data_IF_380679393605
#
_entry.id   IF_380679393605
#
_cell.length_a   1.000
_cell.length_b   1.000
_cell.length_c   1.000
_cell.angle_alpha   90.00
_cell.angle_beta   90.00
_cell.angle_gamma   90.00
#
_symmetry.space_group_name_H-M   'P 1'
#
loop_
_entity.id
_entity.type
_entity.pdbx_description
1 polymer ?
#
# COMPACT_ATOMS: atom_id res chain seq x y z
N UNK A 1 -6.31 -5.04 -8.22
CA UNK A 1 -6.37 -6.42 -8.49
C UNK A 1 -7.36 -6.50 -9.67
N UNK A 2 -7.11 -7.39 -10.85
CA UNK A 2 -8.08 -7.05 -11.75
C UNK A 2 -9.65 -8.01 -11.35
N UNK A 3 -10.94 -7.46 -11.62
CA UNK A 3 -11.80 -7.84 -11.15
C UNK A 3 -12.17 -9.23 -11.88
N UNK A 4 -12.23 -9.47 -13.00
CA UNK A 4 -12.24 -11.18 -13.48
C UNK A 4 -11.78 -12.28 -12.79
N UNK A 5 -10.25 -11.82 -12.31
CA UNK A 5 -9.39 -12.50 -11.32
C UNK A 5 -9.63 -12.73 -9.85
N UNK A 6 -10.40 -11.77 -9.51
CA UNK A 6 -11.10 -11.24 -8.18
C UNK A 6 -12.43 -12.48 -8.28
N UNK A 7 -13.52 -12.63 -9.05
CA UNK A 7 -14.22 -13.03 -8.78
C UNK A 7 -14.04 -14.57 -9.46
N UNK A 8 -13.07 -14.92 -9.98
CA UNK A 8 -12.69 -16.81 -9.98
C UNK A 8 -11.88 -16.90 -9.16
N UNK A 9 -11.00 -15.64 -7.90
CA UNK A 9 -10.17 -16.83 -7.23
C UNK A 9 -10.30 -15.71 -6.05
N UNK A 10 -11.58 -15.65 -5.47
CA UNK A 10 -11.77 -14.54 -4.24
C UNK A 10 -10.97 -14.95 -2.58
N UNK A 11 -10.56 -16.38 -2.61
CA UNK A 11 -9.64 -16.97 -1.63
C UNK A 11 -8.26 -16.62 -2.29
N UNK A 12 -7.93 -16.34 -2.94
CA UNK A 12 -6.44 -16.15 -3.65
C UNK A 12 -6.12 -14.51 -3.07
N UNK A 13 -7.27 -13.43 -3.17
CA UNK A 13 -7.67 -12.21 -2.66
C UNK A 13 -7.69 -12.03 -1.99
N UNK A 14 -8.32 -12.70 -1.04
CA UNK A 14 -8.15 -12.22 0.66
C UNK A 14 -7.01 -13.40 1.13
N UNK A 15 -6.00 -14.46 0.25
CA UNK A 15 -5.26 -14.79 1.16
C UNK A 15 -3.97 -13.59 1.43
N UNK A 16 -4.08 -12.95 -0.28
CA UNK A 16 -2.73 -11.98 -0.63
C UNK A 16 -3.30 -10.85 0.15
N UNK A 17 -4.31 -10.12 0.44
CA UNK A 17 -4.41 -8.84 1.48
C UNK A 17 -4.20 -9.16 2.85
N UNK A 18 -4.47 -10.62 3.54
CA UNK A 18 -4.31 -11.16 5.01
C UNK A 18 -2.92 -11.21 4.79
N UNK A 19 -1.96 -11.71 4.41
CA UNK A 19 -0.49 -11.86 3.94
C UNK A 19 -0.03 -10.54 4.30
N UNK A 20 -0.56 -9.39 3.51
CA UNK A 20 0.27 -7.88 3.66
C UNK A 20 0.25 -7.07 5.12
N UNK A 21 -1.48 -7.16 5.45
CA UNK A 21 -1.79 -6.91 6.64
C UNK A 21 -1.38 -7.69 7.57
N UNK A 22 -1.10 -9.10 7.82
CA UNK A 22 -0.52 -9.66 8.65
C UNK A 22 1.57 -9.41 8.77
N UNK A 23 1.75 -9.19 7.94
CA UNK A 23 3.20 -9.23 7.84
C UNK A 23 3.47 -7.06 8.39
N UNK A 24 2.51 -6.53 8.15
CA UNK A 24 2.69 -4.92 8.47
C UNK A 24 2.02 -4.82 10.13
N UNK A 25 1.71 -5.73 10.96
CA UNK A 25 1.19 -5.83 11.85
C UNK A 25 2.01 -5.64 12.82
N UNK A 26 3.58 -6.14 12.74
CA UNK A 26 4.55 -6.22 13.96
C UNK A 26 4.70 -4.76 13.91
N UNK A 27 5.22 -4.15 12.74
CA UNK A 27 6.02 -2.90 12.63
C UNK A 27 4.90 -1.76 13.34
N UNK A 28 3.59 -1.61 13.08
CA UNK A 28 2.61 -0.56 14.14
C UNK A 28 2.44 -1.09 15.22
N UNK A 29 2.33 -2.46 15.25
CA UNK A 29 2.71 -2.47 17.16
C UNK A 29 4.08 -1.92 18.23
N UNK A 30 5.14 -2.50 17.19
CA UNK A 30 6.43 -1.63 17.92
C UNK A 30 7.37 -1.70 16.86
N UNK A 31 7.46 -0.23 16.10
CA UNK A 31 8.48 0.13 15.18
C UNK A 31 9.79 0.63 15.24
N UNK A 32 10.00 0.25 16.81
CA UNK A 32 11.40 0.45 17.29
C UNK A 32 12.03 -1.01 17.29
N UNK A 33 11.14 -1.91 17.71
CA UNK A 33 11.47 -3.20 18.09
C UNK A 33 11.73 -3.62 16.74
N UNK A 34 10.73 -3.35 15.76
CA UNK A 34 10.73 -4.29 14.30
C UNK A 34 11.84 -3.67 13.26
N UNK A 35 12.33 -2.77 13.82
CA UNK A 35 13.38 -1.89 13.02
C UNK A 35 14.97 -2.37 13.72
N UNK A 36 15.17 -3.05 14.85
CA UNK A 36 15.89 -3.85 15.58
C UNK A 36 16.18 -5.04 14.88
N UNK A 37 15.29 -5.89 14.20
CA UNK A 37 15.39 -7.40 13.73
C UNK A 37 16.42 -6.89 12.12
N UNK A 38 17.52 -7.71 12.28
CA UNK A 38 18.64 -7.39 11.40
C UNK A 38 17.56 -8.01 9.73
N UNK A 39 16.74 -8.93 10.14
CA UNK A 39 16.26 -10.02 8.91
C UNK A 39 15.45 -8.77 8.29
N UNK A 40 14.50 -7.83 9.29
CA UNK A 40 13.56 -6.97 8.24
C UNK A 40 14.53 -6.16 7.54
N UNK A 41 15.10 -5.50 8.50
CA UNK A 41 16.11 -4.72 7.83
C UNK A 41 16.78 -4.93 6.30
N UNK A 42 17.38 -6.07 6.18
CA UNK A 42 17.97 -6.67 4.70
C UNK A 42 17.08 -7.26 3.58
N UNK A 43 16.19 -7.79 4.42
CA UNK A 43 14.64 -8.07 3.08
C UNK A 43 14.48 -6.86 2.22
N UNK A 44 14.55 -6.04 3.47
CA UNK A 44 13.83 -4.62 2.75
C UNK A 44 15.02 -3.76 1.76
N UNK A 45 15.90 -3.91 2.22
CA UNK A 45 17.12 -2.94 1.72
C UNK A 45 17.54 -4.24 0.42
N UNK A 46 17.43 -5.24 0.40
CA UNK A 46 17.45 -5.83 -1.15
C UNK A 46 16.66 -6.08 -2.13
N UNK A 47 15.30 -5.81 -1.07
CA UNK A 47 13.73 -5.69 -2.32
C UNK A 47 13.48 -4.42 -2.99
N UNK A 48 14.38 -3.41 -1.84
CA UNK A 48 14.00 -1.96 -2.50
C UNK A 48 15.29 -1.45 -3.39
N UNK A 49 16.15 -1.85 -3.23
CA UNK A 49 17.45 -1.38 -3.86
C UNK A 49 18.37 -0.48 -3.21
N UNK A 50 17.94 -0.04 -2.17
CA UNK A 50 18.31 0.73 -1.18
C UNK A 50 19.59 -0.04 -0.23
N UNK A 51 20.83 1.17 0.51
CA UNK A 51 21.32 0.88 1.97
C UNK A 51 20.52 0.43 2.81
N UNK A 52 20.92 -0.62 4.00
CA UNK A 52 20.18 -0.70 4.92
C UNK A 52 20.41 0.16 5.89
N UNK A 53 20.82 0.79 5.76
CA UNK A 53 21.21 2.48 7.18
C UNK A 53 19.66 3.23 6.18
N UNK A 54 19.34 3.13 5.38
CA UNK A 54 18.40 4.10 4.69
C UNK A 54 17.07 3.47 4.94
N UNK A 55 16.65 2.41 5.36
CA UNK A 55 15.74 1.64 5.82
C UNK A 55 15.14 2.22 6.59
N UNK A 56 15.18 2.92 7.33
CA UNK A 56 14.65 2.79 9.08
C UNK A 56 13.40 4.24 8.92
N UNK A 57 14.69 4.95 8.14
CA UNK A 57 14.07 6.42 7.68
C UNK A 57 12.81 6.28 6.79
N UNK A 58 13.51 5.35 5.42
CA UNK A 58 12.36 5.13 4.56
C UNK A 58 10.39 4.30 5.02
N UNK A 59 10.91 3.60 6.16
CA UNK A 59 10.01 2.85 6.75
C UNK A 59 9.10 4.10 7.31
N UNK A 60 9.86 4.86 8.26
CA UNK A 60 9.33 5.40 9.02
C UNK A 60 8.89 7.11 8.73
N UNK A 61 9.12 7.17 7.03
CA UNK A 61 8.63 8.28 6.53
C UNK A 61 7.10 7.80 5.94
N UNK A 62 6.56 6.63 5.89
CA UNK A 62 4.80 6.24 5.78
C UNK A 62 4.48 5.70 7.22
N UNK A 63 2.79 6.43 6.83
CA UNK A 63 2.29 5.43 7.99
C UNK A 63 1.25 4.47 7.42
N UNK A 64 1.40 3.35 8.46
CA UNK A 64 0.53 1.94 8.12
C UNK A 64 -0.48 1.37 8.75
N UNK A 65 -1.47 0.79 8.63
CA UNK A 65 -2.60 0.73 8.74
C UNK A 65 -3.19 -0.61 9.15
N UNK A 66 -3.90 -0.85 10.54
CA UNK A 66 -4.49 -1.92 11.06
C UNK A 66 -5.48 -2.46 9.91
N UNK A 67 -5.86 -3.44 10.41
CA UNK A 67 -6.71 -4.42 9.32
C UNK A 67 -8.17 -3.31 9.79
N UNK A 68 -8.76 -2.60 10.67
CA UNK A 68 -9.85 -1.84 11.51
C UNK A 68 -9.56 -0.39 10.31
N UNK A 69 -8.71 0.04 10.57
CA UNK A 69 -8.14 1.67 9.31
C UNK A 69 -8.26 1.04 7.89
N UNK A 70 -7.60 -0.18 7.53
CA UNK A 70 -7.94 -0.58 6.20
C UNK A 70 -9.36 -0.40 5.84
N UNK A 71 -10.43 -1.42 6.34
CA UNK A 71 -12.06 -1.30 6.12
C UNK A 71 -12.26 0.42 6.12
N UNK A 72 -11.88 1.48 7.53
CA UNK A 72 -12.66 2.34 7.44
C UNK A 72 -12.14 3.18 5.51
N UNK A 73 -11.19 3.25 5.34
CA UNK A 73 -10.63 3.82 4.32
C UNK A 73 -10.94 4.00 3.13
N UNK A 74 -11.05 1.94 3.36
CA UNK A 74 -11.65 1.91 1.83
C UNK A 74 -13.06 1.78 1.63
N UNK A 75 -14.18 2.46 2.61
CA UNK A 75 -15.46 2.78 2.54
C UNK A 75 -15.85 4.18 2.32
N UNK A 76 -14.65 4.88 1.90
CA UNK A 76 -15.22 6.30 1.46
C UNK A 76 -13.77 7.08 1.45
N UNK A 77 -12.84 7.65 2.22
CA UNK A 77 -11.80 7.91 2.15
C UNK A 77 -10.91 8.18 0.76
N UNK A 78 -10.80 6.56 0.57
CA UNK A 78 -9.66 6.50 -1.10
C UNK A 78 -10.75 6.74 -2.42
N UNK A 79 -11.88 6.41 -2.04
CA UNK A 79 -13.08 7.33 -3.60
C UNK A 79 -12.75 8.86 -3.44
N UNK A 80 -12.73 9.00 -2.21
CA UNK A 80 -12.50 10.51 -2.33
C UNK A 80 -10.88 11.38 -3.04
N UNK A 81 -9.89 10.13 -2.45
CA UNK A 81 -8.84 10.81 -2.92
C UNK A 81 -8.35 10.50 -4.57
N UNK A 82 -9.07 9.49 -5.04
CA UNK A 82 -9.14 9.37 -6.60
C UNK A 82 -9.50 10.55 -7.09
N UNK A 83 -10.90 10.83 -6.54
CA UNK A 83 -11.57 11.59 -7.23
C UNK A 83 -10.68 12.94 -7.54
N UNK A 84 -10.32 13.46 -5.95
CA UNK A 84 -9.56 14.99 -6.04
C UNK A 84 -8.18 14.57 -6.95
N UNK A 85 -7.37 13.22 -6.83
CA UNK A 85 -6.28 13.29 -7.55
C UNK A 85 -6.45 13.54 -9.21
N UNK A 86 -7.59 12.83 -9.78
CA UNK A 86 -7.97 12.78 -10.65
C UNK A 86 -8.49 14.18 -11.43
N UNK A 87 -8.94 15.14 -10.65
CA UNK A 87 -9.45 16.45 -10.49
C UNK A 87 -7.94 17.88 -10.88
N UNK A 88 -6.97 17.36 -9.89
CA UNK A 88 -5.76 17.72 -9.51
C UNK A 88 -4.72 17.94 -11.09
N UNK A 89 -5.19 16.49 -11.27
CA UNK A 89 -4.12 15.93 -12.88
C UNK A 89 -4.96 16.29 -13.73
N UNK A 90 -6.36 17.11 -13.71
CA UNK A 90 -6.90 17.48 -15.13
C UNK A 90 -6.46 18.70 -15.47
N UNK A 91 -6.48 19.24 -14.28
CA UNK A 91 -6.15 21.09 -13.93
C UNK A 91 -4.44 21.54 -14.50
N UNK A 92 -3.81 20.41 -14.12
CA UNK A 92 -2.30 20.04 -14.76
C UNK A 92 -2.09 20.05 -15.93
N UNK A 93 -3.26 19.24 -16.63
CA UNK A 93 -3.08 19.21 -18.15
C UNK A 93 -2.48 17.57 -18.33
N UNK A 94 -2.17 16.55 -17.29
CA UNK A 94 -1.41 15.39 -17.27
C UNK A 94 -2.86 14.76 -17.62
N UNK A 95 -3.70 14.40 -17.50
CA UNK A 95 -4.95 13.81 -17.70
C UNK A 95 -5.83 13.92 -19.23
N UNK A 96 -5.26 14.37 -20.09
CA UNK A 96 -5.97 14.53 -21.26
C UNK A 96 -5.89 13.47 -22.06
N UNK A 97 -6.80 11.93 -21.45
CA UNK A 97 -7.47 11.34 -22.34
C UNK A 97 -8.75 10.46 -21.48
N UNK A 98 -9.59 10.65 -22.00
CA UNK A 98 -10.37 10.14 -22.11
C UNK A 98 -10.59 8.73 -22.82
N UNK A 99 -10.58 7.44 -22.26
CA UNK A 99 -10.87 6.27 -22.81
C UNK A 99 -12.20 6.30 -23.43
N UNK A 100 -12.68 6.78 -24.32
CA UNK A 100 -14.34 7.22 -25.08
C UNK A 100 -14.07 5.83 -26.13
N UNK A 101 -14.48 4.91 -26.16
CA UNK A 101 -14.68 4.09 -27.27
C UNK A 101 -13.44 2.53 -27.13
N UNK A 102 -14.04 1.71 -26.07
CA UNK A 102 -14.18 0.29 -26.55
C UNK A 102 -14.71 -0.49 -25.76
#
# INVERSE_FOLDING_TARGET
>A
MRKDFAEKHPEVVKAFAKSAIDAQQPYIANPEAWLQQPDNISKLSRLSGVPETDVPGLVKGNTYLTAQQQAVELNGPVNKAIIDTAQFLKEQGQSARRRDGL
#
